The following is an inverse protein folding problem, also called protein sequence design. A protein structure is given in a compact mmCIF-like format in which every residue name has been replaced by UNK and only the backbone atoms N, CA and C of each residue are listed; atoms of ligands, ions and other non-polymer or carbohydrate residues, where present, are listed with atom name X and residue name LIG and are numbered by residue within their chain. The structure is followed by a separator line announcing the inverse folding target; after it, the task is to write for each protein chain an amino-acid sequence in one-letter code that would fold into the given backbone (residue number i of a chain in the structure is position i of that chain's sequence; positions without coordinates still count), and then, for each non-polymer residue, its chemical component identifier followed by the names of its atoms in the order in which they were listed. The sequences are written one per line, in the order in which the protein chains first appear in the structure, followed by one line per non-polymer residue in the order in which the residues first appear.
data_IF_847846477322
#
_entry.id   IF_847846477322
#
_cell.length_a   1.000
_cell.length_b   1.000
_cell.length_c   1.000
_cell.angle_alpha   90.00
_cell.angle_beta   90.00
_cell.angle_gamma   90.00
#
_symmetry.space_group_name_H-M   'P 1'
#
loop_
_entity.id
_entity.type
_entity.pdbx_description
1 polymer ?
#
# COMPACT_ATOMS: atom_id res chain seq x y z
N UNK A 1 24.88 6.90 -19.50
CA UNK A 1 26.13 7.37 -19.08
C UNK A 1 25.51 8.24 -17.78
N UNK A 2 26.53 8.42 -16.94
CA UNK A 2 26.10 9.29 -15.58
C UNK A 2 27.31 9.92 -15.35
N UNK A 3 26.97 11.53 -15.19
CA UNK A 3 28.02 12.74 -15.18
C UNK A 3 27.94 12.94 -14.02
N UNK A 4 28.87 13.28 -12.93
CA UNK A 4 28.56 14.28 -11.33
C UNK A 4 28.88 15.48 -11.62
N UNK A 5 28.50 16.76 -11.23
CA UNK A 5 28.40 17.82 -10.81
C UNK A 5 28.65 17.98 -9.43
N UNK A 6 29.76 19.40 -9.34
CA UNK A 6 30.01 19.57 -7.90
C UNK A 6 30.34 21.32 -7.82
N UNK A 7 29.77 21.76 -6.69
CA UNK A 7 29.70 23.06 -6.79
C UNK A 7 30.38 23.30 -4.95
N UNK A 8 31.69 23.99 -4.84
CA UNK A 8 32.38 24.47 -3.63
C UNK A 8 31.80 26.02 -2.92
N UNK A 9 31.12 26.15 -2.16
CA UNK A 9 30.78 27.20 -0.96
C UNK A 9 31.71 27.70 -0.17
N UNK A 10 32.16 28.97 -0.24
CA UNK A 10 32.78 29.37 1.00
C UNK A 10 31.49 30.00 2.30
N UNK A 11 31.80 28.78 3.43
CA UNK A 11 30.44 29.22 4.12
C UNK A 11 31.20 30.12 5.70
N UNK A 12 32.20 30.73 5.60
CA UNK A 12 33.00 31.62 6.33
C UNK A 12 31.90 32.38 7.07
N UNK A 13 30.78 32.92 6.12
CA UNK A 13 30.12 33.69 6.72
C UNK A 13 28.80 33.01 6.60
N UNK A 14 28.05 32.33 7.53
CA UNK A 14 26.70 31.76 7.86
C UNK A 14 25.53 32.25 7.24
N UNK A 15 25.45 33.66 7.19
CA UNK A 15 24.21 33.84 6.66
C UNK A 15 24.73 34.32 5.27
N UNK A 16 25.62 34.81 4.57
CA UNK A 16 25.46 34.36 2.90
C UNK A 16 27.06 33.59 2.01
N UNK A 17 25.87 32.39 2.28
CA UNK A 17 27.23 31.26 1.66
C UNK A 17 27.18 31.81 0.34
N UNK A 18 28.70 32.41 0.17
CA UNK A 18 29.34 33.01 -1.01
C UNK A 18 29.82 31.31 -2.12
N UNK A 19 29.47 31.30 -3.52
CA UNK A 19 29.72 30.45 -4.47
C UNK A 19 30.90 30.48 -4.50
N UNK A 20 32.44 29.58 -4.72
CA UNK A 20 33.53 29.87 -5.33
C UNK A 20 33.40 29.24 -6.10
N UNK A 21 33.27 28.11 -6.53
CA UNK A 21 33.68 27.47 -8.08
C UNK A 21 32.41 26.66 -8.28
N UNK A 22 32.71 25.88 -9.58
CA UNK A 22 31.51 25.09 -9.93
C UNK A 22 32.24 24.17 -11.31
N UNK A 23 31.95 23.08 -11.26
CA UNK A 23 32.59 22.04 -12.21
C UNK A 23 31.64 21.37 -12.52
N UNK A 24 30.60 21.85 -13.97
CA UNK A 24 29.81 21.52 -14.64
C UNK A 24 29.91 21.28 -15.69
N UNK A 25 31.13 20.11 -16.45
CA UNK A 25 31.56 19.23 -17.49
C UNK A 25 30.47 18.16 -17.74
N UNK A 26 29.88 17.86 -18.91
CA UNK A 26 29.39 16.38 -19.15
C UNK A 26 30.19 16.20 -19.59
N UNK A 27 31.31 16.68 -20.80
CA UNK A 27 32.41 15.81 -21.43
C UNK A 27 33.70 14.97 -20.40
N UNK A 28 33.30 15.73 -19.04
CA UNK A 28 34.38 15.39 -18.00
C UNK A 28 34.52 13.64 -17.95
N UNK A 29 35.00 12.91 -18.55
CA UNK A 29 35.54 11.60 -18.67
C UNK A 29 36.21 11.11 -16.76
N UNK A 30 36.99 11.93 -16.44
CA UNK A 30 36.89 11.72 -15.02
C UNK A 30 35.84 11.65 -13.84
N UNK A 31 34.27 12.13 -14.37
CA UNK A 31 33.55 12.38 -13.38
C UNK A 31 32.16 11.99 -14.20
N UNK A 32 32.78 11.23 -15.38
CA UNK A 32 31.70 10.22 -16.42
C UNK A 32 31.90 8.28 -16.18
N UNK A 33 30.59 8.37 -15.85
CA UNK A 33 30.39 6.74 -15.50
C UNK A 33 29.79 6.18 -16.99
N UNK A 34 30.56 5.57 -17.76
CA UNK A 34 29.94 4.64 -18.52
C UNK A 34 29.83 3.44 -18.47
N UNK A 35 28.27 2.74 -18.77
CA UNK A 35 28.15 1.70 -18.38
C UNK A 35 28.17 0.52 -19.69
N UNK A 36 29.37 -0.25 -19.99
CA UNK A 36 29.74 -1.00 -20.96
C UNK A 36 28.78 -2.53 -20.63
N UNK A 37 27.65 -2.12 -19.73
CA UNK A 37 26.76 -3.52 -19.47
C UNK A 37 26.05 -3.55 -21.23
N UNK A 38 25.97 -4.77 -22.14
CA UNK A 38 25.36 -4.88 -22.54
C UNK A 38 24.04 -5.47 -21.97
N UNK A 39 22.86 -4.85 -22.22
CA UNK A 39 21.66 -5.70 -22.04
C UNK A 39 21.46 -6.75 -22.73
N UNK A 40 21.58 -7.92 -21.82
CA UNK A 40 21.36 -9.42 -22.44
C UNK A 40 19.59 -8.80 -22.86
N UNK A 41 19.05 -9.35 -24.33
CA UNK A 41 18.24 -8.83 -24.68
C UNK A 41 17.19 -9.29 -23.12
N UNK A 42 16.53 -8.42 -23.09
CA UNK A 42 15.29 -8.08 -22.54
C UNK A 42 14.80 -9.41 -22.66
N UNK A 43 15.02 -10.88 -21.99
CA UNK A 43 14.34 -12.26 -22.16
C UNK A 43 12.74 -11.17 -21.43
N UNK A 44 12.27 -11.62 -22.59
CA UNK A 44 10.35 -10.66 -22.49
C UNK A 44 10.29 -10.70 -20.72
N UNK A 45 9.85 -9.81 -20.12
CA UNK A 45 9.60 -9.93 -19.06
C UNK A 45 8.52 -11.09 -18.59
N UNK A 46 8.80 -12.45 -17.87
CA UNK A 46 7.60 -13.00 -17.67
C UNK A 46 6.42 -12.04 -17.53
N UNK A 47 5.56 -12.19 -18.26
CA UNK A 47 4.18 -11.72 -17.94
C UNK A 47 4.38 -11.71 -16.16
N UNK A 48 4.65 -10.27 -15.86
CA UNK A 48 4.44 -9.66 -14.59
C UNK A 48 4.01 -10.40 -13.80
N UNK A 49 4.62 -12.05 -13.23
CA UNK A 49 3.20 -12.78 -12.43
C UNK A 49 2.88 -11.10 -11.33
N UNK A 50 1.96 -11.08 -11.17
CA UNK A 50 1.17 -9.71 -10.37
C UNK A 50 1.87 -9.48 -9.32
N UNK A 51 2.77 -8.59 -8.58
CA UNK A 51 3.54 -8.12 -7.51
C UNK A 51 2.43 -9.20 -6.67
N UNK A 52 3.05 -10.35 -6.18
CA UNK A 52 2.34 -10.73 -4.62
C UNK A 52 3.49 -9.30 -4.10
N UNK A 53 2.69 -8.47 -3.97
CA UNK A 53 2.75 -7.10 -2.90
C UNK A 53 1.83 -7.94 -1.81
N UNK A 54 2.30 -8.92 -0.96
CA UNK A 54 1.49 -8.86 0.25
C UNK A 54 0.57 -7.56 0.38
N UNK A 55 -0.45 -7.31 0.09
CA UNK A 55 -1.51 -6.56 0.35
C UNK A 55 -1.80 -6.67 1.69
N UNK A 56 -0.71 -6.21 2.04
CA UNK A 56 -0.89 -5.78 3.42
C UNK A 56 -0.93 -4.03 3.98
N UNK A 57 -1.95 -3.92 3.02
CA UNK A 57 -3.03 -3.47 3.38
C UNK A 57 -3.72 -4.52 4.64
N UNK A 58 -4.14 -4.74 5.64
CA UNK A 58 -4.35 -5.56 6.35
C UNK A 58 -5.55 -6.20 5.45
N UNK A 59 -5.26 -7.65 5.57
CA UNK A 59 -6.26 -8.19 5.13
C UNK A 59 -6.85 -8.28 6.42
N UNK A 60 -7.65 -7.78 6.71
CA UNK A 60 -9.04 -8.10 7.80
C UNK A 60 -10.45 -8.24 7.30
N UNK A 61 -9.76 -9.61 6.28
CA UNK A 61 -10.83 -10.32 6.29
C UNK A 61 -10.78 -11.33 7.54
N UNK A 62 -12.33 -10.23 8.08
CA UNK A 62 -13.27 -10.39 9.36
C UNK A 62 -13.64 -12.00 8.52
N UNK A 63 -13.08 -13.05 8.76
CA UNK A 63 -13.74 -14.30 8.69
C UNK A 63 -14.78 -14.88 9.75
N UNK A 64 -15.46 -13.59 9.84
CA UNK A 64 -16.76 -13.30 10.76
C UNK A 64 -17.33 -13.88 10.49
N UNK A 65 -18.61 -14.82 10.80
CA UNK A 65 -19.17 -16.42 9.97
C UNK A 65 -21.10 -15.13 10.43
N UNK A 66 -21.24 -14.16 9.29
CA UNK A 66 -22.40 -13.44 8.99
C UNK A 66 -23.59 -14.30 9.39
N UNK A 67 -23.50 -15.78 9.21
CA UNK A 67 -24.67 -16.77 8.97
C UNK A 67 -24.59 -17.08 10.39
N UNK A 68 -23.94 -16.97 11.51
CA UNK A 68 -24.02 -17.09 12.51
C UNK A 68 -24.95 -16.00 13.64
N UNK A 69 -24.53 -14.77 13.16
CA UNK A 69 -25.27 -13.66 13.61
C UNK A 69 -26.64 -13.26 13.18
N UNK A 70 -27.06 -14.10 11.44
CA UNK A 70 -28.13 -14.01 10.91
C UNK A 70 -29.66 -14.93 11.76
N UNK A 71 -28.60 -16.52 11.71
CA UNK A 71 -29.07 -17.19 12.80
C UNK A 71 -29.88 -16.94 14.11
N UNK A 72 -28.39 -16.22 14.66
CA UNK A 72 -28.71 -15.72 16.26
C UNK A 72 -30.45 -14.38 16.22
N UNK A 73 -30.32 -13.41 14.93
CA UNK A 73 -31.43 -12.58 15.37
C UNK A 73 -32.39 -13.67 14.55
N UNK A 74 -32.34 -14.19 14.16
CA UNK A 74 -33.81 -15.13 13.69
C UNK A 74 -34.70 -16.11 14.87
N UNK A 75 -33.75 -16.36 15.27
CA UNK A 75 -33.75 -17.19 16.82
C UNK A 75 -34.40 -16.28 18.00
N UNK A 76 -33.97 -15.25 18.03
CA UNK A 76 -34.19 -14.03 19.00
C UNK A 76 -35.84 -13.84 18.37
N UNK A 77 -35.69 -13.03 17.04
CA UNK A 77 -37.24 -12.71 16.65
C UNK A 77 -38.27 -13.47 17.02
N UNK A 78 -37.66 -14.89 16.55
CA UNK A 78 -38.90 -15.98 15.99
C UNK A 78 -38.89 -16.51 17.90
N UNK A 79 -38.37 -16.16 18.60
CA UNK A 79 -38.81 -16.74 19.96
C UNK A 79 -39.31 -15.91 20.63
N UNK A 80 -39.60 -14.45 20.50
CA UNK A 80 -40.31 -13.42 21.00
C UNK A 80 -41.68 -13.53 20.51
N UNK A 81 -41.34 -13.27 18.87
CA UNK A 81 -42.72 -13.66 18.12
C UNK A 81 -43.98 -14.96 18.31
N UNK A 82 -43.02 -15.80 18.99
CA UNK A 82 -43.89 -16.85 19.00
C UNK A 82 -44.29 -17.17 20.41
N UNK A 83 -43.70 -16.50 20.98
CA UNK A 83 -43.99 -16.41 22.94
C UNK A 83 -45.23 -15.72 22.92
N UNK A 84 -45.14 -14.60 22.17
CA UNK A 84 -46.24 -13.52 22.15
C UNK A 84 -47.19 -13.88 21.16
N UNK A 85 -47.21 -14.66 19.59
CA UNK A 85 -48.81 -15.39 19.28
C UNK A 85 -49.39 -16.27 20.05
N UNK A 86 -47.93 -17.19 20.64
CA UNK A 86 -48.77 -17.99 21.74
C UNK A 86 -49.73 -17.70 22.83
N UNK A 87 -48.98 -17.09 23.55
CA UNK A 87 -49.69 -15.95 24.45
C UNK A 87 -51.23 -15.42 24.43
N UNK A 88 -51.24 -14.84 22.46
CA UNK A 88 -52.68 -14.36 22.36
C UNK A 88 -53.42 -15.39 21.29
N UNK A 89 -52.42 -16.52 21.02
CA UNK A 89 -53.65 -17.81 20.52
C UNK A 89 -54.22 -18.23 21.59
N UNK A 90 -53.15 -18.35 22.93
CA UNK A 90 -54.49 -18.93 24.16
C UNK A 90 -55.32 -18.41 24.60
N UNK A 91 -55.15 -16.88 24.72
CA UNK A 91 -56.48 -16.06 25.30
C UNK A 91 -57.05 -16.03 24.14
N UNK A 92 -57.27 -16.08 23.06
CA UNK A 92 -58.62 -16.67 22.26
C UNK A 92 -59.15 -17.46 22.46
N UNK A 93 -58.57 -18.41 22.95
CA UNK A 93 -59.16 -19.75 22.95
C UNK A 93 -59.74 -20.11 24.46
N UNK A 94 -59.51 -19.35 25.57
CA UNK A 94 -60.17 -19.37 26.65
C UNK A 94 -61.37 -18.46 27.10
#
# INVERSE_FOLDING_TARGET
QLVTFEELYDLSNPDEPKKVTEHKDIEDKGQTITFKEKPEKPETPPTPEKPNRPSDSPKTGDSTNVMAFVVMLLVSAGGLAGTYLYKRCKIKKS
#
